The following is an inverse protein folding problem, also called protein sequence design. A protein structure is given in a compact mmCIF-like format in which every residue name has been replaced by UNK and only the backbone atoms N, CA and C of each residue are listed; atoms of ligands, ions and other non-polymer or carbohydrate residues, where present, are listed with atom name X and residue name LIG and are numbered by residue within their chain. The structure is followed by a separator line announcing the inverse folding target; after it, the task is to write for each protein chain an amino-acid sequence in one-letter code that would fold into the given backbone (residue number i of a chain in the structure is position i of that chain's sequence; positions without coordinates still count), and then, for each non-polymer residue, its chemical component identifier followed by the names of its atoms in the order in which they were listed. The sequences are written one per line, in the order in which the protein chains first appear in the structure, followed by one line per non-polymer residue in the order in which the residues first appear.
data_IF_294318268751
#
_entry.id   IF_294318268751
#
_cell.length_a   1.000
_cell.length_b   1.000
_cell.length_c   1.000
_cell.angle_alpha   90.00
_cell.angle_beta   90.00
_cell.angle_gamma   90.00
#
_symmetry.space_group_name_H-M   'P 1'
#
loop_
_entity.id
_entity.type
_entity.pdbx_description
1 polymer ?
#
# COMPACT_ATOMS: atom_id res chain seq x y z
N UNK A 1 2.12 47.38 24.26
CA UNK A 1 1.39 47.27 25.43
C UNK A 1 0.61 45.75 25.63
N UNK A 2 0.90 44.66 25.70
CA UNK A 2 0.34 44.05 26.61
C UNK A 2 1.13 42.42 26.01
N UNK A 3 2.13 41.53 26.75
CA UNK A 3 2.27 40.21 27.13
C UNK A 3 1.61 39.22 27.05
N UNK A 4 1.26 38.59 26.39
CA UNK A 4 0.44 37.50 26.77
C UNK A 4 1.89 36.04 27.40
N UNK A 5 1.89 35.89 28.29
CA UNK A 5 2.74 34.55 29.20
C UNK A 5 2.13 33.87 28.52
N UNK A 6 3.54 32.26 28.00
CA UNK A 6 3.70 31.33 27.87
C UNK A 6 3.55 30.76 29.47
N UNK A 7 2.50 29.94 29.24
CA UNK A 7 2.64 28.82 30.77
C UNK A 7 3.56 27.61 30.00
N UNK A 8 4.50 27.01 31.01
CA UNK A 8 5.11 26.24 31.51
C UNK A 8 4.00 25.23 31.62
N UNK A 9 3.82 24.07 31.07
CA UNK A 9 3.55 22.61 31.52
C UNK A 9 4.62 22.09 32.61
N UNK A 10 4.21 21.38 33.43
CA UNK A 10 5.14 21.01 34.49
C UNK A 10 5.81 19.50 33.78
N UNK A 11 6.87 19.84 34.23
CA UNK A 11 7.81 18.25 33.88
C UNK A 11 7.15 17.21 34.54
N UNK A 12 6.85 15.92 33.76
CA UNK A 12 6.85 14.51 34.61
C UNK A 12 7.72 14.48 35.09
N UNK A 13 8.26 13.97 36.49
CA UNK A 13 9.18 13.57 37.63
C UNK A 13 9.14 11.82 37.28
N UNK A 14 9.94 11.08 36.30
CA UNK A 14 10.28 9.79 36.35
C UNK A 14 10.77 9.10 37.43
N UNK A 15 10.71 9.47 38.37
CA UNK A 15 11.68 8.98 39.50
C UNK A 15 10.57 8.13 40.79
N UNK A 16 9.26 8.19 40.30
CA UNK A 16 8.38 7.28 41.60
C UNK A 16 8.21 5.89 41.18
N UNK A 17 8.87 5.15 39.99
CA UNK A 17 8.45 4.06 39.53
C UNK A 17 9.35 2.68 40.22
N UNK A 18 9.91 2.65 40.54
CA UNK A 18 10.77 2.29 41.55
C UNK A 18 10.22 1.22 42.60
N UNK A 19 9.15 1.47 42.85
CA UNK A 19 8.56 1.34 44.21
C UNK A 19 7.24 0.44 43.97
N UNK A 20 6.89 0.13 42.61
CA UNK A 20 5.67 -1.00 42.27
C UNK A 20 6.11 -2.17 42.29
N UNK A 21 7.17 -3.19 42.57
CA UNK A 21 7.48 -4.02 42.50
C UNK A 21 7.56 -5.18 43.82
N UNK A 22 7.43 -4.21 45.05
CA UNK A 22 7.85 -5.24 46.70
C UNK A 22 6.22 -5.53 47.15
N UNK A 23 5.47 -5.67 46.68
CA UNK A 23 4.19 -6.04 47.53
C UNK A 23 3.29 -7.58 46.85
N UNK A 24 4.40 -7.94 46.47
CA UNK A 24 3.71 -9.70 45.95
C UNK A 24 4.26 -10.61 46.45
N UNK A 25 4.46 -10.46 47.75
CA UNK A 25 4.77 -12.11 48.00
C UNK A 25 4.46 -12.44 49.29
N UNK A 26 2.95 -13.32 48.61
CA UNK A 26 2.17 -14.07 49.28
C UNK A 26 2.80 -14.84 49.42
N UNK A 27 2.78 -15.18 50.94
CA UNK A 27 3.39 -16.69 51.54
C UNK A 27 2.75 -17.85 51.54
N UNK A 28 2.77 -18.54 50.25
CA UNK A 28 2.69 -19.82 49.88
C UNK A 28 3.65 -20.78 50.26
N UNK A 29 3.28 -22.06 51.16
CA UNK A 29 4.20 -22.90 51.64
C UNK A 29 3.83 -23.96 51.19
N UNK A 30 4.31 -23.97 49.36
CA UNK A 30 4.55 -24.43 48.30
C UNK A 30 5.96 -25.45 48.22
N UNK A 31 5.88 -26.57 48.31
CA UNK A 31 7.04 -27.76 47.59
C UNK A 31 7.36 -27.37 46.48
N UNK A 32 8.95 -26.54 46.64
CA UNK A 32 9.65 -25.73 45.59
C UNK A 32 9.70 -27.19 44.89
N UNK A 33 9.09 -26.71 43.76
CA UNK A 33 9.15 -27.24 42.48
C UNK A 33 11.07 -27.35 41.49
N UNK A 34 11.49 -28.13 41.65
CA UNK A 34 13.07 -28.13 40.93
C UNK A 34 12.60 -27.18 39.53
N UNK A 35 13.63 -26.56 38.99
CA UNK A 35 13.45 -25.58 37.68
C UNK A 35 13.27 -26.52 36.80
N UNK A 36 13.74 -27.69 36.47
CA UNK A 36 13.62 -29.04 35.74
C UNK A 36 12.18 -29.47 35.69
N UNK A 37 11.30 -29.57 36.33
CA UNK A 37 10.21 -29.86 36.69
C UNK A 37 9.10 -28.76 35.98
N UNK A 38 9.45 -27.59 36.36
CA UNK A 38 9.04 -26.11 36.04
C UNK A 38 8.69 -26.34 34.37
N UNK A 39 10.31 -26.72 34.21
CA UNK A 39 10.72 -26.60 32.93
C UNK A 39 9.66 -27.41 31.69
N UNK A 40 10.17 -28.41 32.25
CA UNK A 40 9.05 -30.06 31.88
C UNK A 40 7.40 -29.34 31.48
N UNK A 41 7.13 -28.58 32.51
CA UNK A 41 5.61 -28.56 32.56
C UNK A 41 5.46 -27.43 31.71
N UNK A 42 6.31 -26.57 31.25
CA UNK A 42 6.04 -25.03 30.47
C UNK A 42 6.63 -25.84 28.61
N UNK A 43 6.65 -26.77 29.19
CA UNK A 43 7.31 -27.41 27.50
C UNK A 43 6.20 -28.26 27.18
N UNK A 44 5.44 -29.37 28.08
CA UNK A 44 4.35 -29.98 27.83
C UNK A 44 3.07 -29.18 27.68
N UNK A 45 2.96 -28.32 28.33
CA UNK A 45 1.62 -27.08 28.38
C UNK A 45 1.96 -26.71 26.54
N UNK A 46 3.04 -25.94 26.11
CA UNK A 46 3.45 -25.54 24.94
C UNK A 46 3.35 -26.49 23.71
N UNK A 47 3.94 -27.64 23.77
CA UNK A 47 3.13 -28.94 22.88
C UNK A 47 1.83 -29.43 23.24
N UNK A 48 1.13 -29.71 24.33
CA UNK A 48 -0.69 -29.92 23.92
C UNK A 48 -0.74 -28.40 23.72
N UNK A 49 -0.74 -27.47 23.59
CA UNK A 49 -1.64 -26.72 23.18
C UNK A 49 -1.37 -26.21 21.99
N UNK A 50 -0.07 -26.60 21.36
CA UNK A 50 0.09 -27.10 19.46
C UNK A 50 -0.75 -28.44 19.22
N UNK A 51 -0.67 -29.13 19.49
CA UNK A 51 -1.67 -30.48 19.64
C UNK A 51 -3.52 -29.89 19.74
N UNK A 52 -3.79 -29.19 20.74
CA UNK A 52 -4.60 -28.71 20.99
C UNK A 52 -5.43 -27.82 19.62
N UNK A 53 -4.35 -27.24 19.45
CA UNK A 53 -4.71 -25.50 18.29
C UNK A 53 -5.13 -26.99 17.02
N UNK A 54 -4.16 -28.02 16.60
CA UNK A 54 -4.03 -28.66 15.49
C UNK A 54 -5.81 -29.51 15.52
N UNK A 55 -5.76 -30.08 16.31
CA UNK A 55 -7.11 -31.18 16.39
C UNK A 55 -8.15 -30.17 16.34
N UNK A 56 -8.39 -28.80 16.85
CA UNK A 56 -9.70 -28.09 17.00
C UNK A 56 -9.80 -26.99 15.77
N UNK A 57 -8.61 -26.95 14.81
CA UNK A 57 -8.68 -26.71 13.43
C UNK A 57 -9.61 -27.48 12.39
N UNK A 58 -10.98 -27.16 12.19
CA UNK A 58 -11.80 -27.67 11.14
C UNK A 58 -10.44 -28.36 10.14
N UNK A 59 -10.59 -29.70 10.00
CA UNK A 59 -9.62 -29.99 8.61
C UNK A 59 -10.44 -29.93 7.34
N UNK A 60 -11.35 -29.52 7.75
CA UNK A 60 -12.53 -29.23 6.40
C UNK A 60 -12.66 -27.88 6.40
N UNK A 61 -11.56 -27.32 5.81
CA UNK A 61 -11.94 -26.27 4.24
C UNK A 61 -13.18 -26.67 3.75
N UNK A 62 -14.35 -26.32 4.31
CA UNK A 62 -15.16 -26.43 3.01
C UNK A 62 -14.42 -26.70 1.85
N UNK A 63 -15.33 -28.35 1.35
CA UNK A 63 -15.20 -28.38 -0.32
C UNK A 63 -16.15 -27.49 -0.67
N UNK A 64 -15.50 -26.45 -1.31
CA UNK A 64 -16.57 -25.74 -2.30
C UNK A 64 -16.25 -27.29 -3.11
N UNK A 65 -17.75 -27.88 -3.19
CA UNK A 65 -18.16 -28.99 -4.42
C UNK A 65 -18.28 -27.38 -5.21
N UNK A 66 -17.27 -27.69 -6.16
CA UNK A 66 -17.39 -27.07 -7.93
C UNK A 66 -18.48 -28.23 -8.72
N UNK A 67 -19.60 -27.89 -7.93
CA UNK A 67 -20.60 -28.31 -8.54
C UNK A 67 -20.59 -27.74 -10.08
N UNK A 68 -20.21 -28.66 -10.49
CA UNK A 68 -20.53 -28.12 -12.26
C UNK A 68 -21.50 -27.25 -12.50
N UNK A 69 -20.73 -25.80 -12.37
CA UNK A 69 -21.16 -24.30 -12.85
C UNK A 69 -20.94 -24.38 -14.35
N UNK A 70 -21.43 -25.67 -15.09
CA UNK A 70 -22.04 -25.20 -16.49
C UNK A 70 -23.01 -24.68 -16.36
N UNK A 71 -22.88 -23.33 -15.70
CA UNK A 71 -23.87 -22.27 -16.40
C UNK A 71 -23.70 -21.63 -17.59
N UNK A 72 -24.38 -21.58 -18.29
CA UNK A 72 -24.46 -21.07 -19.69
C UNK A 72 -24.08 -19.68 -19.20
N UNK A 73 -23.00 -19.15 -20.08
CA UNK A 73 -21.98 -18.09 -19.55
C UNK A 73 -23.16 -16.39 -19.88
N UNK A 74 -23.64 -16.50 -18.96
CA UNK A 74 -24.91 -15.30 -19.10
C UNK A 74 -23.63 -13.97 -19.39
N UNK A 75 -24.33 -13.42 -20.48
CA UNK A 75 -23.32 -12.46 -20.99
C UNK A 75 -22.78 -11.42 -20.19
N UNK A 76 -21.79 -10.65 -19.76
CA UNK A 76 -21.82 -10.01 -19.40
C UNK A 76 -22.18 -8.92 -18.70
N UNK A 77 -23.06 -8.53 -18.00
CA UNK A 77 -23.74 -7.52 -17.23
C UNK A 77 -22.82 -5.81 -17.13
N UNK A 78 -21.60 -6.19 -16.84
CA UNK A 78 -20.65 -5.32 -17.02
C UNK A 78 -19.59 -5.37 -17.40
N UNK A 79 -19.01 -5.05 -19.17
CA UNK A 79 -17.84 -5.14 -19.46
C UNK A 79 -17.10 -3.91 -19.66
N UNK A 80 -16.45 -3.37 -19.09
CA UNK A 80 -15.43 -2.39 -19.25
C UNK A 80 -13.85 -2.73 -19.66
N UNK A 81 -13.32 -1.70 -20.75
CA UNK A 81 -12.31 -1.51 -21.37
C UNK A 81 -11.53 -0.54 -20.69
N UNK A 82 -10.31 -1.70 -20.05
CA UNK A 82 -9.23 -0.92 -18.65
C UNK A 82 -7.85 -0.77 -19.34
N UNK A 83 -7.75 0.71 -19.97
CA UNK A 83 -6.55 0.66 -20.71
C UNK A 83 -5.20 0.77 -19.05
N UNK A 84 -3.98 0.10 -19.85
CA UNK A 84 -2.84 0.44 -18.49
C UNK A 84 -1.56 1.11 -18.58
N UNK A 85 -1.21 2.10 -17.90
CA UNK A 85 0.18 2.83 -18.43
C UNK A 85 0.99 1.41 -18.25
N UNK A 86 1.53 0.30 -17.68
CA UNK A 86 2.37 -0.60 -17.72
C UNK A 86 2.10 -1.29 -18.52
N UNK A 87 3.37 -1.86 -19.51
CA UNK A 87 3.20 -3.31 -19.95
C UNK A 87 2.53 -4.39 -19.18
N UNK A 88 1.36 -5.66 -19.57
CA UNK A 88 1.43 -6.63 -19.01
C UNK A 88 2.43 -7.76 -18.66
N UNK A 89 3.66 -7.44 -19.41
CA UNK A 89 4.64 -8.29 -18.79
C UNK A 89 5.34 -7.89 -17.81
N UNK A 90 5.10 -6.72 -16.99
CA UNK A 90 6.24 -5.98 -16.18
C UNK A 90 5.45 -6.28 -15.04
N UNK A 91 6.52 -7.20 -13.85
CA UNK A 91 6.31 -7.82 -12.85
C UNK A 91 5.84 -6.38 -12.22
N UNK A 92 4.42 -6.61 -10.94
CA UNK A 92 3.99 -6.07 -9.95
C UNK A 92 3.21 -5.16 -10.93
N UNK A 93 4.03 -4.52 -11.60
CA UNK A 93 2.95 -3.11 -11.91
C UNK A 93 1.84 -3.64 -13.23
N UNK A 94 2.57 -4.17 -14.03
CA UNK A 94 1.80 -5.05 -15.40
C UNK A 94 0.50 -5.68 -15.06
N UNK A 95 1.57 -6.53 -13.94
CA UNK A 95 0.66 -8.64 -14.10
C UNK A 95 -0.46 -7.78 -13.22
N UNK A 96 -0.27 -7.21 -12.51
CA UNK A 96 -1.54 -7.16 -11.24
C UNK A 96 -2.76 -6.84 -11.43
N UNK A 97 -3.06 -5.51 -13.06
CA UNK A 97 -4.23 -5.56 -13.60
C UNK A 97 -4.75 -6.84 -14.27
N UNK A 98 -4.15 -7.70 -14.65
CA UNK A 98 -4.31 -9.09 -15.21
C UNK A 98 -4.83 -9.38 -13.72
N UNK A 99 -4.31 -10.04 -12.94
CA UNK A 99 -4.86 -10.68 -11.88
C UNK A 99 -5.89 -9.96 -10.95
N UNK A 100 -5.59 -9.02 -11.01
CA UNK A 100 -7.54 -7.82 -10.50
C UNK A 100 -8.11 -8.73 -11.24
N UNK A 101 -8.53 -8.34 -12.94
CA UNK A 101 -9.64 -8.42 -13.66
C UNK A 101 -9.98 -9.67 -13.81
N UNK A 102 -8.96 -10.75 -13.62
CA UNK A 102 -9.06 -12.19 -13.51
C UNK A 102 -9.99 -12.81 -12.27
N UNK A 103 -9.67 -11.77 -11.18
CA UNK A 103 -9.76 -12.42 -9.71
C UNK A 103 -11.06 -12.03 -9.72
N UNK A 104 -11.80 -10.90 -10.36
CA UNK A 104 -12.95 -10.18 -10.50
C UNK A 104 -14.39 -10.75 -11.21
N UNK A 105 -13.31 -11.13 -12.46
CA UNK A 105 -14.28 -11.99 -13.70
C UNK A 105 -14.94 -13.17 -12.71
N UNK A 106 -13.96 -13.64 -11.63
CA UNK A 106 -14.21 -15.34 -11.51
C UNK A 106 -14.89 -15.13 -10.35
N UNK A 107 -14.90 -13.87 -9.55
CA UNK A 107 -15.82 -13.78 -8.37
C UNK A 107 -17.26 -13.23 -8.73
N UNK A 108 -17.00 -12.79 -9.75
CA UNK A 108 -18.77 -12.13 -10.17
C UNK A 108 -19.22 -13.53 -11.04
N UNK A 109 -18.84 -14.52 -11.08
CA UNK A 109 -19.08 -15.63 -12.19
C UNK A 109 -19.24 -15.15 -13.78
N UNK A 110 -18.68 -14.35 -13.84
CA UNK A 110 -18.59 -13.80 -15.25
C UNK A 110 -19.63 -12.29 -15.54
N UNK A 111 -20.39 -11.50 -13.90
CA UNK A 111 -21.10 -10.64 -14.58
C UNK A 111 -20.68 -9.32 -14.61
N UNK A 112 -19.28 -8.92 -14.31
CA UNK A 112 -18.54 -8.55 -14.92
C UNK A 112 -17.08 -8.72 -15.42
N UNK A 113 -16.84 -8.37 -16.50
CA UNK A 113 -15.80 -8.27 -17.16
C UNK A 113 -14.81 -7.19 -17.84
N UNK A 114 -13.78 -7.43 -17.41
CA UNK A 114 -12.52 -6.17 -17.05
C UNK A 114 -11.44 -5.95 -18.19
N UNK A 115 -11.89 -5.87 -19.39
CA UNK A 115 -10.65 -6.10 -20.52
C UNK A 115 -9.49 -5.47 -20.45
N UNK A 116 -8.37 -5.93 -20.38
CA UNK A 116 -6.77 -5.02 -20.34
C UNK A 116 -6.73 -4.52 -21.46
N UNK A 117 -5.97 -3.67 -21.79
CA UNK A 117 -5.69 -2.94 -23.20
C UNK A 117 -4.30 -2.31 -22.89
N UNK A 118 -3.32 -2.85 -23.42
CA UNK A 118 -1.51 -2.70 -23.59
C UNK A 118 -1.65 -0.74 -23.11
N UNK A 119 -0.43 -0.71 -22.97
CA UNK A 119 0.17 0.89 -22.84
C UNK A 119 -0.35 1.82 -24.64
N UNK A 120 -1.33 2.77 -24.41
CA UNK A 120 -1.46 3.43 -25.51
C UNK A 120 -2.15 1.87 -27.11
N UNK A 121 -2.64 1.32 -26.58
CA UNK A 121 -3.70 0.56 -27.72
C UNK A 121 -5.00 1.09 -27.75
N UNK A 122 -5.71 2.08 -27.05
CA UNK A 122 -7.17 2.85 -26.79
C UNK A 122 -7.26 4.18 -26.34
N UNK A 123 -6.17 4.35 -25.53
CA UNK A 123 -5.38 5.34 -24.83
C UNK A 123 -4.08 5.59 -24.88
N UNK A 124 -3.54 6.88 -24.97
CA UNK A 124 -1.71 6.67 -24.85
C UNK A 124 -1.68 7.06 -23.54
N UNK A 125 -0.87 6.44 -22.59
CA UNK A 125 -0.64 5.56 -21.59
C UNK A 125 -0.60 6.75 -20.31
N UNK A 126 -0.41 7.98 -20.70
CA UNK A 126 -0.37 9.47 -19.91
C UNK A 126 -1.48 10.29 -20.07
N UNK A 127 -2.58 9.57 -21.20
CA UNK A 127 -3.64 10.13 -21.40
C UNK A 127 -5.07 9.20 -20.50
N UNK A 128 -4.39 7.88 -19.76
CA UNK A 128 -5.31 7.53 -19.51
C UNK A 128 -6.91 8.36 -18.12
N UNK A 129 -5.73 8.99 -16.98
CA UNK A 129 -6.63 9.57 -16.37
C UNK A 129 -7.83 11.06 -17.26
N UNK A 130 -7.14 11.56 -18.16
CA UNK A 130 -8.10 12.48 -18.93
C UNK A 130 -9.05 11.58 -19.38
N UNK A 131 -9.14 10.32 -20.25
CA UNK A 131 -10.11 9.46 -20.85
C UNK A 131 -10.97 8.91 -19.71
N UNK A 132 -10.69 8.69 -17.96
CA UNK A 132 -11.59 8.26 -17.29
C UNK A 132 -12.58 9.57 -16.76
N UNK A 133 -11.74 11.08 -16.94
CA UNK A 133 -12.45 11.77 -16.11
C UNK A 133 -13.52 12.63 -17.31
N UNK A 134 -13.05 12.33 -18.56
CA UNK A 134 -14.10 12.89 -19.98
C UNK A 134 -14.74 11.25 -20.42
N UNK A 135 -15.26 10.66 -19.92
CA UNK A 135 -16.08 9.85 -19.87
C UNK A 135 -15.80 8.45 -21.06
N UNK A 136 -14.43 8.89 -21.83
CA UNK A 136 -14.02 7.72 -22.99
C UNK A 136 -13.76 6.81 -22.55
N UNK A 137 -13.56 6.30 -21.53
CA UNK A 137 -13.32 4.97 -21.19
C UNK A 137 -13.84 4.89 -19.48
N UNK A 138 -14.33 3.95 -18.99
CA UNK A 138 -14.98 3.69 -17.86
C UNK A 138 -13.79 3.59 -16.40
N UNK A 139 -12.58 2.94 -16.91
CA UNK A 139 -11.59 3.07 -15.62
C UNK A 139 -10.78 2.56 -16.81
N UNK A 140 -9.27 3.06 -15.68
CA UNK A 140 -7.52 2.91 -16.31
C UNK A 140 -6.85 2.47 -14.84
N UNK A 141 -6.47 2.16 -15.23
CA UNK A 141 -4.83 1.30 -14.29
C UNK A 141 -3.78 2.46 -14.78
N UNK A 142 -3.15 3.07 -13.99
CA UNK A 142 -2.34 4.67 -13.76
C UNK A 142 -1.46 4.35 -12.54
N UNK A 143 -0.72 5.10 -12.68
CA UNK A 143 0.57 5.66 -11.11
C UNK A 143 0.05 6.99 -11.31
N UNK A 144 -0.89 7.67 -10.04
CA UNK A 144 -1.43 9.00 -9.52
C UNK A 144 0.22 9.92 -9.77
N UNK A 145 1.35 9.45 -9.84
CA UNK A 145 2.05 10.59 -10.26
C UNK A 145 2.42 11.24 -11.49
N UNK A 146 1.78 10.29 -12.63
CA UNK A 146 1.86 10.92 -13.88
C UNK A 146 0.82 12.05 -14.00
N UNK A 147 -0.01 12.46 -13.11
CA UNK A 147 -1.23 13.51 -13.15
C UNK A 147 -0.44 14.93 -12.42
N UNK A 148 0.82 15.16 -11.96
CA UNK A 148 1.25 16.23 -11.46
C UNK A 148 1.11 17.16 -11.90
N UNK A 149 0.63 17.40 -13.61
CA UNK A 149 1.02 18.66 -14.67
C UNK A 149 -1.11 18.44 -14.64
N UNK A 150 -1.93 17.72 -14.02
CA UNK A 150 -3.48 17.82 -14.25
C UNK A 150 -3.68 18.29 -12.30
N UNK A 151 -3.32 17.65 -11.94
CA UNK A 151 -3.46 17.46 -10.30
C UNK A 151 -2.51 17.65 -9.74
N UNK A 152 -2.38 18.43 -9.14
CA UNK A 152 -1.00 19.16 -8.82
C UNK A 152 -0.60 18.39 -7.74
N UNK A 153 -1.45 18.06 -6.54
CA UNK A 153 -1.09 17.62 -5.38
C UNK A 153 -1.07 15.56 -5.72
N UNK A 154 -1.31 15.43 -7.10
CA UNK A 154 -1.26 13.75 -6.74
C UNK A 154 0.08 13.69 -6.82
N UNK A 155 1.05 13.86 -6.82
CA UNK A 155 2.36 13.29 -6.26
C UNK A 155 2.51 13.19 -4.49
N UNK A 156 1.79 14.28 -4.00
CA UNK A 156 1.45 14.03 -2.52
C UNK A 156 1.20 12.37 -2.06
N UNK A 157 0.29 12.00 -2.61
CA UNK A 157 -0.38 11.08 -2.72
C UNK A 157 0.36 9.75 -2.96
N UNK A 158 1.34 9.49 -4.53
CA UNK A 158 1.51 8.88 -5.35
C UNK A 158 3.15 8.47 -5.28
N UNK A 159 3.89 9.14 -4.32
CA UNK A 159 5.47 9.26 -4.22
C UNK A 159 5.79 10.11 -3.51
N UNK A 160 6.27 9.89 -2.02
CA UNK A 160 6.87 11.48 -1.37
C UNK A 160 8.28 10.77 -0.96
N UNK A 161 9.04 11.91 -1.25
CA UNK A 161 10.92 11.28 -1.11
C UNK A 161 11.11 11.09 0.42
N UNK A 162 11.31 10.30 1.14
CA UNK A 162 11.15 9.80 2.71
C UNK A 162 9.93 9.83 3.21
N UNK A 163 8.80 8.88 2.68
CA UNK A 163 8.04 8.95 2.71
C UNK A 163 7.58 7.45 3.49
N UNK A 164 6.38 7.21 3.47
CA UNK A 164 5.78 5.77 4.27
C UNK A 164 6.12 4.89 3.61
N UNK A 165 6.71 4.06 4.48
CA UNK A 165 7.07 2.43 3.45
C UNK A 165 5.56 1.50 3.41
N UNK A 166 5.74 0.74 2.38
CA UNK A 166 4.32 0.21 1.72
C UNK A 166 3.45 -0.22 2.82
N UNK A 167 3.44 -0.92 4.23
CA UNK A 167 2.91 -0.67 5.14
C UNK A 167 2.33 0.23 5.54
N UNK A 168 2.96 0.88 5.90
CA UNK A 168 2.65 2.58 6.87
C UNK A 168 1.53 3.07 5.62
N UNK A 169 1.91 3.02 4.51
CA UNK A 169 0.75 4.23 3.40
C UNK A 169 -0.34 2.98 3.65
N UNK A 170 -0.28 1.72 3.17
CA UNK A 170 -1.44 0.74 3.77
C UNK A 170 -2.26 1.14 4.74
N UNK A 171 -1.86 0.91 6.16
CA UNK A 171 -2.62 1.62 7.12
C UNK A 171 -2.92 3.11 7.11
N UNK A 172 -2.28 3.31 6.56
CA UNK A 172 -2.70 5.17 6.00
C UNK A 172 -4.10 5.04 5.34
N UNK A 173 -4.01 4.84 4.45
CA UNK A 173 -4.81 4.26 3.64
C UNK A 173 -6.30 3.82 3.84
N UNK A 174 -6.14 2.71 4.40
CA UNK A 174 -7.50 2.37 5.62
C UNK A 174 -7.74 2.52 6.51
N UNK A 175 -6.94 2.89 7.42
CA UNK A 175 -7.31 3.43 8.70
C UNK A 175 -6.96 5.08 8.93
N UNK A 176 -6.04 5.97 8.17
CA UNK A 176 -5.41 6.66 8.54
C UNK A 176 -5.76 7.61 7.51
N UNK A 177 -7.23 7.63 7.10
CA UNK A 177 -7.43 9.04 6.29
C UNK A 177 -7.10 9.05 4.76
N UNK A 178 -6.39 8.11 4.08
CA UNK A 178 -6.18 8.33 3.39
C UNK A 178 -6.86 8.11 2.04
N UNK A 179 -7.50 7.69 1.93
CA UNK A 179 -8.52 6.93 1.04
C UNK A 179 -9.69 8.48 0.85
N UNK A 180 -10.00 8.64 2.47
CA UNK A 180 -11.09 10.08 2.09
C UNK A 180 -10.19 11.10 1.65
N UNK A 181 -8.91 11.65 2.07
CA UNK A 181 -8.48 12.29 1.15
C UNK A 181 -7.91 12.42 -0.05
N UNK A 182 -7.72 11.19 -0.82
CA UNK A 182 -7.48 10.72 -2.15
C UNK A 182 -8.74 11.26 -3.08
N UNK A 183 -9.81 10.62 -2.25
CA UNK A 183 -11.20 10.58 -3.03
C UNK A 183 -11.83 12.45 -2.78
N UNK A 184 -11.63 13.12 -1.74
CA UNK A 184 -11.86 13.89 -1.93
C UNK A 184 -11.21 15.16 -2.64
N UNK A 185 -9.86 15.35 -3.11
CA UNK A 185 -9.30 15.59 -4.26
C UNK A 185 -9.21 15.24 -5.72
N UNK A 186 -10.08 14.12 -6.12
CA UNK A 186 -9.76 13.44 -7.58
C UNK A 186 -11.37 13.36 -7.76
N UNK A 187 -12.02 13.72 -6.78
CA UNK A 187 -13.63 13.89 -7.07
C UNK A 187 -13.81 15.20 -7.76
N UNK A 188 -12.97 16.35 -7.28
CA UNK A 188 -13.37 17.80 -8.15
C UNK A 188 -13.04 17.80 -9.60
N UNK A 189 -11.97 16.51 -10.26
CA UNK A 189 -12.05 16.08 -11.37
C UNK A 189 -12.58 14.58 -12.36
N UNK A 190 -13.81 14.31 -11.31
CA UNK A 190 -14.63 13.45 -11.98
C UNK A 190 -13.93 12.03 -11.98
N UNK A 191 -13.58 11.73 -11.02
CA UNK A 191 -12.61 10.60 -10.61
C UNK A 191 -12.75 9.58 -9.59
N UNK A 192 -12.90 9.04 -9.10
CA UNK A 192 -12.82 7.77 -8.13
C UNK A 192 -11.58 7.26 -8.11
N UNK A 193 -10.85 7.08 -7.35
CA UNK A 193 -9.58 6.26 -7.21
C UNK A 193 -9.77 4.98 -6.33
N UNK A 194 -9.21 4.15 -6.65
CA UNK A 194 -9.67 2.65 -6.13
C UNK A 194 -7.76 2.56 -5.96
N UNK A 195 -7.07 2.21 -5.01
CA UNK A 195 -5.77 2.00 -4.25
C UNK A 195 -5.57 0.32 -4.96
N UNK A 196 -4.79 -0.41 -5.61
CA UNK A 196 -4.79 -1.62 -6.43
C UNK A 196 -3.29 -2.43 -5.52
N UNK A 197 -2.59 -1.29 -5.10
CA UNK A 197 -1.38 -2.02 -4.43
C UNK A 197 0.03 -0.67 -4.89
N UNK A 198 0.91 -1.20 -4.40
CA UNK A 198 2.17 -0.10 -4.14
C UNK A 198 3.42 -1.14 -4.57
N UNK A 199 4.54 0.16 -4.93
CA UNK A 199 5.69 -0.81 -5.12
C UNK A 199 6.44 -0.63 -4.06
N UNK A 200 7.26 -0.82 -3.36
CA UNK A 200 8.59 -0.97 -2.30
C UNK A 200 9.40 0.50 -2.64
N UNK A 201 10.32 0.83 -1.71
CA UNK A 201 11.04 1.94 -1.87
C UNK A 201 11.66 1.56 -2.96
N UNK A 202 11.73 3.00 -3.77
CA UNK A 202 13.16 2.85 -5.07
C UNK A 202 14.07 3.91 -4.63
N UNK A 203 15.23 3.44 -5.24
CA UNK A 203 15.94 4.05 -5.35
C UNK A 203 16.36 5.31 -6.06
N UNK A 204 16.83 6.32 -5.81
CA UNK A 204 16.89 7.88 -6.62
C UNK A 204 17.47 7.36 -8.10
N UNK A 205 17.88 6.84 -8.45
CA UNK A 205 18.04 6.25 -9.77
C UNK A 205 19.40 5.50 -10.71
N UNK A 206 19.22 5.00 -11.86
CA UNK A 206 20.55 4.64 -12.45
C UNK A 206 21.48 5.22 -13.39
N UNK A 207 22.79 5.72 -12.68
CA UNK A 207 23.60 6.43 -13.11
C UNK A 207 24.44 5.69 -14.46
N UNK A 208 25.01 6.30 -15.06
CA UNK A 208 25.78 5.49 -16.03
C UNK A 208 27.65 6.14 -14.96
N UNK A 209 27.63 7.22 -14.35
CA UNK A 209 28.36 7.53 -13.27
C UNK A 209 28.19 7.47 -11.85
N UNK A 210 29.18 7.40 -11.03
CA UNK A 210 28.69 7.70 -9.46
C UNK A 210 28.61 9.31 -9.45
N UNK A 211 27.55 9.37 -8.82
CA UNK A 211 27.25 11.04 -8.20
C UNK A 211 27.44 11.04 -6.70
N UNK A 212 28.22 11.93 -6.82
CA UNK A 212 29.52 12.15 -5.53
C UNK A 212 29.34 13.49 -5.12
N UNK A 213 28.36 14.34 -5.85
CA UNK A 213 28.20 15.69 -5.28
C UNK A 213 27.19 16.50 -6.22
N UNK A 214 26.84 17.95 -5.28
CA UNK A 214 25.96 18.42 -6.49
C UNK A 214 26.00 18.85 -7.73
N UNK A 215 27.27 19.20 -7.84
CA UNK A 215 28.33 19.22 -9.44
C UNK A 215 27.98 18.58 -10.11
N UNK A 216 27.92 16.99 -9.78
CA UNK A 216 27.39 16.24 -10.72
C UNK A 216 26.33 16.24 -11.24
N UNK A 217 25.23 17.17 -10.44
CA UNK A 217 23.99 16.99 -11.06
C UNK A 217 23.63 18.23 -11.98
N UNK A 218 24.84 19.20 -12.22
CA UNK A 218 24.66 19.78 -13.11
C UNK A 218 24.33 19.43 -14.34
N UNK A 219 23.45 19.95 -15.09
CA UNK A 219 23.56 19.23 -16.63
C UNK A 219 23.41 18.07 -16.67
N UNK A 220 22.90 17.28 -15.70
CA UNK A 220 22.62 15.82 -15.60
C UNK A 220 21.21 15.38 -16.26
N UNK A 221 21.21 15.02 -17.34
CA UNK A 221 19.72 13.94 -18.04
C UNK A 221 19.48 13.13 -17.66
N UNK A 222 18.27 13.27 -17.10
CA UNK A 222 17.60 12.27 -15.87
C UNK A 222 16.14 11.80 -16.69
N UNK A 223 15.12 10.80 -16.80
CA UNK A 223 14.06 10.51 -16.75
C UNK A 223 13.96 10.26 -15.40
N UNK A 224 12.66 11.69 -14.72
CA UNK A 224 12.46 10.89 -13.24
C UNK A 224 10.73 12.08 -13.06
N UNK A 225 10.16 11.39 -13.16
CA UNK A 225 8.40 11.95 -12.48
C UNK A 225 8.20 12.23 -11.14
N UNK A 226 6.98 13.25 -11.42
CA UNK A 226 6.35 13.85 -9.77
C UNK A 226 7.71 14.80 -9.36
N UNK A 227 6.90 15.31 -8.29
CA UNK A 227 8.16 16.27 -7.68
C UNK A 227 9.35 16.03 -7.30
N UNK A 228 10.16 14.46 -7.15
CA UNK A 228 11.39 14.71 -6.89
C UNK A 228 12.16 15.04 -8.43
N UNK A 229 11.48 14.56 -9.77
CA UNK A 229 12.10 15.33 -11.01
C UNK A 229 12.41 16.78 -10.53
N UNK A 230 11.32 17.84 -9.55
CA UNK A 230 11.25 19.31 -10.34
C UNK A 230 12.27 19.45 -9.08
N UNK A 231 12.64 18.59 -8.08
CA UNK A 231 13.88 18.93 -7.06
C UNK A 231 15.03 18.40 -7.92
N UNK A 232 15.08 17.78 -8.63
CA UNK A 232 16.60 17.65 -9.46
C UNK A 232 16.81 18.56 -9.93
N UNK A 233 15.69 19.37 -10.80
CA UNK A 233 15.85 20.32 -11.97
C UNK A 233 16.30 21.46 -11.72
N UNK A 234 15.41 21.81 -10.20
CA UNK A 234 16.25 22.91 -9.15
C UNK A 234 17.63 23.11 -8.98
N UNK A 235 18.26 21.82 -8.56
CA UNK A 235 19.74 21.14 -8.93
C UNK A 235 20.70 20.83 -10.23
N UNK A 236 19.97 21.50 -10.74
CA UNK A 236 20.39 21.89 -12.24
C UNK A 236 20.46 20.69 -13.38
N UNK A 237 19.77 19.71 -13.18
CA UNK A 237 19.60 18.24 -13.80
C UNK A 237 18.53 19.14 -15.03
N UNK A 238 18.38 18.42 -16.44
CA UNK A 238 17.46 18.21 -17.25
C UNK A 238 17.19 17.23 -17.53
N UNK A 239 15.38 17.25 -16.96
CA UNK A 239 14.40 16.31 -16.57
C UNK A 239 13.67 16.11 -17.38
N UNK A 240 13.17 14.74 -17.64
CA UNK A 240 12.39 14.22 -18.89
C UNK A 240 11.50 13.38 -18.46
N UNK A 241 10.06 13.37 -18.86
CA UNK A 241 9.28 11.85 -18.44
C UNK A 241 9.37 11.18 -19.34
#
# INVERSE_FOLDING_TARGET
MSRAGFSQSPAVDFADNANFGREFVATSNGKRISNRAALFAVITAFFAGIIGSLAIRPMHAPAYELSNIQGSAQPARIAWRLPVVFQTTMPVLGDNPVYLTDAIRKASAGAIDLQVFEPGEIVPAFSITDAVRDGKVPAGYTWLGYDQGKIPASPLIAAVPFGMEPWEYSAWWYHGGGRELTESLYTRYNLHPIYCGMTGPETAGWFRRRIESLEDVQGLKIRFAGLGGRVIERLGASVTM
#
